data_IF_986316790037
#
_entry.id   IF_986316790037
#
_cell.length_a   1.000
_cell.length_b   1.000
_cell.length_c   1.000
_cell.angle_alpha   90.00
_cell.angle_beta   90.00
_cell.angle_gamma   90.00
#
_symmetry.space_group_name_H-M   'P 1'
#
loop_
_entity.id
_entity.type
_entity.pdbx_description
1 polymer ?
#
# COMPACT_ATOMS: atom_id res chain seq x y z
N UNK A 1 6.19 -6.89 -0.31
CA UNK A 1 5.15 -7.81 -0.18
C UNK A 1 5.64 -9.44 -0.04
N UNK A 2 6.70 -9.69 -0.43
CA UNK A 2 7.31 -11.30 -0.88
C UNK A 2 7.92 -11.64 0.58
N UNK A 3 8.42 -10.45 1.06
CA UNK A 3 9.37 -10.60 2.73
C UNK A 3 7.67 -10.96 3.50
N UNK A 4 6.98 -10.72 3.37
CA UNK A 4 5.44 -10.86 4.07
C UNK A 4 4.69 -12.31 3.91
N UNK A 5 4.97 -13.02 2.13
CA UNK A 5 4.66 -14.22 2.34
C UNK A 5 6.07 -15.03 3.27
N UNK A 6 7.34 -14.67 2.71
CA UNK A 6 8.53 -15.97 3.21
C UNK A 6 8.04 -16.03 4.97
N UNK A 7 7.78 -14.57 5.55
CA UNK A 7 7.41 -14.81 7.16
C UNK A 7 6.61 -15.83 7.15
N UNK A 8 5.41 -15.33 6.70
CA UNK A 8 4.33 -16.14 7.04
C UNK A 8 4.20 -17.74 6.89
N UNK A 9 4.88 -18.33 5.50
CA UNK A 9 5.38 -19.72 5.38
C UNK A 9 6.26 -19.75 6.58
N UNK A 10 6.63 -19.28 6.96
CA UNK A 10 7.82 -19.44 7.96
C UNK A 10 7.09 -19.52 9.49
N UNK A 11 6.24 -18.68 10.14
CA UNK A 11 5.39 -18.43 10.84
C UNK A 11 4.19 -19.78 11.13
N UNK A 12 3.79 -20.29 10.08
CA UNK A 12 2.67 -20.85 9.38
C UNK A 12 1.70 -19.64 10.14
N UNK A 13 1.46 -18.54 9.62
CA UNK A 13 0.66 -17.36 9.70
C UNK A 13 -0.31 -17.00 8.25
N UNK A 14 -1.22 -16.26 8.13
CA UNK A 14 -1.79 -16.17 7.02
C UNK A 14 -0.79 -14.58 6.52
N UNK A 15 -0.23 -14.54 5.33
CA UNK A 15 -0.01 -13.17 4.81
C UNK A 15 -1.01 -12.29 4.45
N UNK A 16 -1.22 -10.83 5.26
CA UNK A 16 -1.67 -10.06 5.10
C UNK A 16 -1.12 -8.82 4.67
N UNK A 17 -1.89 -8.26 4.41
CA UNK A 17 -1.62 -6.51 4.07
C UNK A 17 -2.16 -5.62 4.40
N UNK A 18 -1.81 -4.60 5.11
CA UNK A 18 -2.98 -3.14 5.93
C UNK A 18 -2.64 -2.24 4.47
N UNK A 19 -3.78 -1.52 4.45
CA UNK A 19 -3.55 -0.48 3.29
C UNK A 19 -4.61 0.47 3.51
N UNK A 20 -4.68 1.73 3.02
CA UNK A 20 -6.05 2.52 3.29
C UNK A 20 -6.87 2.73 2.01
N UNK A 21 -7.91 2.77 1.93
CA UNK A 21 -8.68 3.00 0.84
C UNK A 21 -8.63 4.53 0.15
N UNK A 22 -8.17 5.62 0.91
CA UNK A 22 -7.65 6.98 0.16
C UNK A 22 -6.10 7.26 0.73
N UNK A 23 -5.50 8.75 -0.04
CA UNK A 23 -4.44 8.52 0.13
C UNK A 23 -3.94 9.88 1.26
N UNK A 24 -3.55 9.78 2.53
CA UNK A 24 -3.30 10.24 3.64
C UNK A 24 -3.21 11.43 3.27
N UNK A 25 -2.42 11.89 2.35
CA UNK A 25 -1.80 13.35 1.72
C UNK A 25 -3.20 14.04 1.64
N UNK A 26 -3.87 13.53 0.97
CA UNK A 26 -5.03 13.80 0.02
C UNK A 26 -6.01 15.00 1.34
N UNK A 27 -6.06 13.37 2.44
CA UNK A 27 -6.98 14.41 3.58
C UNK A 27 -5.87 15.24 4.60
N UNK A 28 -4.71 15.32 4.43
CA UNK A 28 -3.86 15.59 5.30
C UNK A 28 -4.08 17.44 4.69
N UNK A 29 -3.47 17.30 3.65
CA UNK A 29 -3.05 18.61 2.79
C UNK A 29 -4.77 18.93 1.81
N UNK A 30 -5.54 18.70 2.11
CA UNK A 30 -6.69 18.95 1.10
C UNK A 30 -6.47 18.82 -0.17
N UNK A 31 -5.55 18.53 -0.93
CA UNK A 31 -4.87 18.61 -2.55
C UNK A 31 -4.86 17.00 -2.82
N UNK A 32 -5.50 16.80 -3.60
CA UNK A 32 -5.93 15.72 -4.41
C UNK A 32 -4.72 14.85 -4.99
N UNK A 33 -4.14 14.25 -4.00
CA UNK A 33 -3.18 13.17 -4.88
C UNK A 33 -3.64 12.08 -5.63
N UNK A 34 -3.46 11.69 -6.86
CA UNK A 34 -4.12 10.75 -7.39
C UNK A 34 -3.62 9.57 -6.96
N UNK A 35 -4.43 8.65 -7.04
CA UNK A 35 -4.03 7.27 -6.61
C UNK A 35 -3.76 6.48 -7.79
N UNK A 36 -2.26 5.52 -7.92
CA UNK A 36 -1.74 4.83 -8.86
C UNK A 36 -2.85 3.37 -9.31
N UNK A 37 -3.34 2.96 -8.09
CA UNK A 37 -4.44 1.97 -8.35
C UNK A 37 -5.72 2.28 -7.49
N UNK A 38 -6.94 2.01 -7.95
CA UNK A 38 -7.92 2.31 -6.83
C UNK A 38 -7.83 0.82 -5.49
N UNK A 39 -8.47 1.00 -4.76
CA UNK A 39 -7.87 0.32 -3.37
C UNK A 39 -8.54 -1.26 -3.88
N UNK A 40 -9.37 -1.60 -4.31
CA UNK A 40 -10.07 -2.75 -5.21
C UNK A 40 -8.97 -3.04 -5.87
N UNK A 41 -8.45 -2.40 -6.75
CA UNK A 41 -7.49 -3.48 -7.81
C UNK A 41 -6.20 -3.37 -7.46
N UNK A 42 -5.68 -2.64 -6.07
CA UNK A 42 -4.62 -2.89 -5.28
C UNK A 42 -4.38 -4.32 -4.35
N UNK A 43 -6.17 -4.15 -4.09
CA UNK A 43 -6.42 -5.32 -3.11
C UNK A 43 -6.03 -7.30 -3.88
N UNK A 44 -6.73 -6.90 -5.32
CA UNK A 44 -6.40 -8.07 -6.02
C UNK A 44 -5.22 -7.96 -6.83
N UNK A 45 -4.39 -6.93 -6.75
CA UNK A 45 -2.96 -7.31 -7.32
C UNK A 45 -1.90 -7.58 -6.47
N UNK A 46 -2.53 -7.29 -4.59
CA UNK A 46 -1.97 -8.24 -3.51
C UNK A 46 -2.04 -9.58 -3.81
N UNK A 47 -3.01 -9.75 -4.17
CA UNK A 47 -3.52 -11.27 -4.28
C UNK A 47 -2.90 -11.95 -4.88
N UNK A 48 -3.15 -11.62 -6.36
CA UNK A 48 -2.94 -12.46 -7.61
C UNK A 48 -1.30 -12.45 -7.66
N UNK A 49 -0.53 -11.67 -7.67
CA UNK A 49 1.00 -11.15 -7.56
C UNK A 49 2.13 -12.08 -6.65
N UNK A 50 1.32 -11.67 -5.61
CA UNK A 50 2.32 -12.06 -4.09
C UNK A 50 1.32 -13.10 -3.30
N UNK A 51 0.23 -13.36 -3.25
CA UNK A 51 0.00 -14.57 -2.85
C UNK A 51 -0.67 -13.97 -1.28
N UNK A 52 -1.16 -12.74 -1.11
CA UNK A 52 -1.43 -12.37 0.19
C UNK A 52 -2.89 -12.84 0.08
N UNK A 53 -3.14 -13.25 1.38
CA UNK A 53 -4.89 -13.29 1.56
C UNK A 53 -5.64 -12.76 1.83
N UNK A 54 -5.31 -12.10 2.50
CA UNK A 54 -6.13 -10.94 2.91
C UNK A 54 -5.63 -9.61 3.22
N UNK A 55 -6.31 -8.42 2.99
CA UNK A 55 -6.36 -7.42 2.27
C UNK A 55 -7.19 -6.23 3.13
N UNK A 56 -6.68 -5.58 4.92
CA UNK A 56 -7.20 -4.88 5.17
C UNK A 56 -7.29 -3.53 4.52
N UNK A 57 -8.16 -3.15 4.03
CA UNK A 57 -8.43 -1.80 3.51
C UNK A 57 -9.30 -0.95 4.44
N UNK A 58 -8.06 0.05 5.31
CA UNK A 58 -9.01 1.00 6.52
C UNK A 58 -9.25 2.18 5.92
N UNK A 59 -10.27 2.64 6.29
CA UNK A 59 -10.47 4.16 6.32
C UNK A 59 -9.54 4.85 7.18
N UNK A 60 -9.13 5.53 6.06
CA UNK A 60 -7.91 7.02 6.47
C UNK A 60 -8.56 7.73 7.93
N UNK A 61 -10.05 8.57 7.55
CA UNK A 61 -10.24 9.33 8.83
C UNK A 61 -10.63 8.60 9.93
N UNK A 62 -10.97 7.16 9.93
CA UNK A 62 -10.83 6.96 11.16
C UNK A 62 -9.19 6.32 11.94
N UNK A 63 -8.37 6.29 11.58
CA UNK A 63 -7.41 6.00 11.79
C UNK A 63 -6.09 7.08 11.92
N UNK A 64 -6.82 8.44 11.10
CA UNK A 64 -5.58 9.68 11.56
C UNK A 64 -4.98 9.75 12.61
N UNK A 65 -5.99 9.80 13.61
CA UNK A 65 -5.90 10.73 15.32
C UNK A 65 -5.29 9.10 16.10
N UNK A 66 -5.22 7.92 15.56
CA UNK A 66 -5.03 6.85 16.69
C UNK A 66 -3.45 6.86 16.82
N UNK A 67 -3.20 6.81 18.07
CA UNK A 67 -1.81 6.50 18.74
C UNK A 67 -1.25 5.90 18.10
N UNK A 68 0.23 6.12 18.10
CA UNK A 68 1.37 4.82 17.29
C UNK A 68 1.42 3.87 18.03
N UNK A 69 1.06 4.13 19.25
CA UNK A 69 1.24 2.83 20.20
C UNK A 69 0.10 1.52 19.91
N UNK A 70 -1.12 2.21 19.79
CA UNK A 70 -2.45 1.83 19.87
C UNK A 70 -2.22 1.39 18.56
N UNK A 71 -2.19 2.00 17.43
CA UNK A 71 -1.86 1.28 16.25
C UNK A 71 -1.49 -0.42 16.00
N UNK A 72 -0.08 -0.16 16.42
CA UNK A 72 0.55 -1.48 16.59
C UNK A 72 0.01 -2.42 17.96
N UNK A 73 -0.08 -1.52 19.00
CA UNK A 73 -0.66 -3.09 20.08
C UNK A 73 -1.97 -3.32 19.87
N UNK A 74 -2.70 -2.53 19.66
CA UNK A 74 -4.53 -2.67 19.85
C UNK A 74 -4.85 -2.82 18.70
N UNK A 75 -4.48 -2.36 16.98
CA UNK A 75 -4.89 -2.65 15.65
C UNK A 75 -4.30 -3.70 15.12
N UNK A 76 -2.98 -3.47 15.25
CA UNK A 76 -2.51 -4.96 14.18
C UNK A 76 -2.05 -5.94 15.31
N UNK A 77 -1.68 -6.15 16.71
CA UNK A 77 -1.38 -7.22 17.38
C UNK A 77 -2.53 -8.04 17.91
N UNK A 78 -3.89 -6.88 18.57
CA UNK A 78 -4.81 -7.68 19.51
C UNK A 78 -5.83 -7.99 18.43
N UNK A 79 -6.13 -6.84 17.78
CA UNK A 79 -7.04 -6.79 17.07
C UNK A 79 -7.31 -7.99 15.76
N UNK A 80 -6.38 -8.01 14.97
CA UNK A 80 -5.61 -8.31 14.00
C UNK A 80 -4.73 -10.22 14.10
N UNK A 81 -3.99 -10.18 15.41
CA UNK A 81 -3.55 -11.25 15.73
C UNK A 81 -2.50 -11.02 15.28
N UNK A 82 -1.77 -9.94 14.53
CA UNK A 82 -0.30 -9.93 13.71
C UNK A 82 1.14 -10.20 14.68
N UNK A 83 1.66 -11.65 14.00
CA UNK A 83 2.42 -12.40 14.67
C UNK A 83 4.10 -11.62 14.62
N UNK A 84 3.99 -10.94 13.56
CA UNK A 84 5.54 -10.29 12.65
C UNK A 84 4.71 -9.07 11.77
N UNK A 85 5.46 -8.23 11.64
CA UNK A 85 5.41 -6.88 11.12
C UNK A 85 5.98 -6.68 10.28
N UNK A 86 6.15 -6.35 8.46
CA UNK A 86 7.07 -6.01 7.44
C UNK A 86 6.40 -4.38 7.28
N UNK A 87 7.56 -3.60 7.38
CA UNK A 87 7.17 -2.42 6.60
C UNK A 87 8.28 -2.05 6.04
N UNK A 88 7.98 -0.65 5.25
CA UNK A 88 9.50 -0.17 4.45
C UNK A 88 9.98 0.95 5.66
N UNK A 89 11.53 1.04 4.69
CA UNK A 89 11.95 1.89 5.86
C UNK A 89 11.58 3.51 5.59
N UNK A 90 10.76 4.09 5.10
CA UNK A 90 9.79 5.18 5.32
C UNK A 90 8.51 5.11 5.69
N UNK A 91 8.31 4.05 6.48
CA UNK A 91 7.08 3.73 6.91
C UNK A 91 6.56 4.91 8.25
N UNK A 92 5.62 5.41 7.96
CA UNK A 92 5.19 6.86 8.77
C UNK A 92 3.53 6.33 9.54
N UNK A 93 3.75 5.85 10.76
CA UNK A 93 2.30 5.83 11.06
C UNK A 93 1.76 6.41 12.58
N UNK A 94 0.51 6.49 12.81
CA UNK A 94 0.04 7.11 14.17
C UNK A 94 -0.43 8.52 13.53
N UNK A 95 -0.86 9.00 14.76
CA UNK A 95 -1.17 10.59 14.61
C UNK A 95 0.01 11.54 14.47
N UNK A 96 -0.34 12.49 13.14
CA UNK A 96 0.84 12.71 12.45
C UNK A 96 1.59 11.93 12.64
N UNK A 97 1.89 11.11 12.00
CA UNK A 97 3.46 10.17 11.67
C UNK A 97 4.19 10.25 12.79
N UNK A 98 3.86 9.71 13.95
CA UNK A 98 5.04 9.99 14.84
C UNK A 98 5.59 8.68 15.01
N UNK A 99 4.93 7.76 14.72
CA UNK A 99 5.39 6.38 14.52
C UNK A 99 6.27 6.49 13.55
N UNK A 100 7.28 5.44 13.59
CA UNK A 100 8.54 5.51 12.64
C UNK A 100 9.50 3.84 12.36
N UNK A 101 10.03 3.87 11.56
CA UNK A 101 10.87 2.41 11.68
C UNK A 101 11.43 1.87 13.43
N UNK A 102 11.86 3.02 13.79
CA UNK A 102 12.53 2.68 14.99
C UNK A 102 11.70 2.53 15.88
N UNK A 103 10.60 3.38 16.27
CA UNK A 103 9.71 2.86 16.83
C UNK A 103 8.77 1.31 17.31
N UNK A 104 9.05 1.11 15.80
CA UNK A 104 7.87 -0.11 15.62
C UNK A 104 8.64 -1.41 16.04
N UNK A 105 9.88 -1.12 15.34
CA UNK A 105 10.91 -2.25 16.28
C UNK A 105 10.94 -2.30 17.36
N UNK A 106 11.03 -1.28 18.31
CA UNK A 106 10.97 -1.32 19.75
C UNK A 106 10.42 -1.86 20.35
N UNK A 107 8.65 -1.33 19.89
CA UNK A 107 7.46 -1.78 20.28
C UNK A 107 7.41 -3.39 20.18
N UNK A 108 7.80 -3.39 18.63
CA UNK A 108 7.16 -5.10 18.55
C UNK A 108 7.92 -6.08 18.92
N UNK A 109 9.25 -5.89 19.49
CA UNK A 109 10.36 -6.59 20.71
C UNK A 109 9.29 -6.30 21.71
N UNK A 110 9.35 -5.08 22.75
CA UNK A 110 8.55 -5.56 23.57
C UNK A 110 7.03 -5.91 24.04
N UNK A 111 6.26 -5.94 22.74
CA UNK A 111 5.42 -7.05 22.56
C UNK A 111 5.66 -8.72 22.40
N UNK A 112 6.80 -8.77 22.25
CA UNK A 112 7.30 -10.25 21.23
C UNK A 112 6.80 -10.44 20.15
N UNK A 113 6.50 -9.53 19.21
CA UNK A 113 6.05 -9.74 17.84
C UNK A 113 7.35 -9.41 16.82
N UNK A 114 7.66 -10.14 15.82
CA UNK A 114 8.50 -10.14 14.84
C UNK A 114 8.81 -8.61 14.23
N UNK A 115 9.41 -8.15 13.48
CA UNK A 115 9.80 -6.92 12.75
C UNK A 115 10.81 -6.75 11.69
N UNK A 116 10.22 -6.65 10.73
CA UNK A 116 11.12 -6.09 9.35
C UNK A 116 11.64 -5.59 8.72
N UNK A 117 11.69 -4.21 9.02
CA UNK A 117 12.28 -3.53 7.85
C UNK A 117 12.86 -3.46 6.70
N UNK A 118 12.44 -3.38 5.85
CA UNK A 118 12.96 -3.20 4.19
C UNK A 118 13.36 -2.19 3.94
N UNK A 119 14.56 -2.23 3.66
CA UNK A 119 15.64 -0.71 3.03
C UNK A 119 14.83 -0.47 1.66
N UNK A 120 15.74 1.01 1.26
CA UNK A 120 15.01 1.53 0.10
C UNK A 120 15.07 0.36 -0.85
N UNK A 121 14.53 0.32 -1.77
CA UNK A 121 14.29 -0.45 -3.32
C UNK A 121 15.12 0.70 -4.28
N UNK A 122 16.13 0.38 -5.06
CA UNK A 122 16.01 1.46 -6.54
C UNK A 122 16.03 0.13 -7.29
N UNK A 123 16.26 1.63 -8.51
CA UNK A 123 16.15 0.62 -9.60
C UNK A 123 17.18 1.39 -10.85
N UNK A 124 18.06 1.30 -11.27
CA UNK A 124 18.79 2.03 -11.97
C UNK A 124 19.53 3.66 -11.14
N UNK A 125 19.75 3.47 -9.83
CA UNK A 125 20.14 4.56 -9.27
C UNK A 125 18.84 5.36 -8.75
N UNK A 126 17.74 5.02 -9.26
CA UNK A 126 16.46 5.90 -8.79
C UNK A 126 15.50 4.84 -7.52
N UNK A 127 14.97 5.83 -7.10
CA UNK A 127 14.26 4.93 -5.96
C UNK A 127 12.90 4.82 -6.10
N UNK A 128 12.60 3.57 -6.02
CA UNK A 128 11.17 3.11 -6.61
C UNK A 128 10.49 3.66 -5.16
N UNK A 129 9.58 4.55 -5.94
CA UNK A 129 8.40 5.81 -4.94
C UNK A 129 7.29 5.51 -5.99
N UNK A 130 6.01 5.30 -4.94
CA UNK A 130 4.75 6.35 -5.62
C UNK A 130 4.63 7.37 -5.93
N UNK A 131 5.97 8.41 -5.56
CA UNK A 131 6.04 9.72 -6.22
C UNK A 131 6.11 9.42 -7.79
N UNK A 132 7.61 9.00 -7.72
CA UNK A 132 8.08 8.91 -9.08
C UNK A 132 7.33 7.96 -9.97
N UNK A 133 6.68 6.95 -9.66
CA UNK A 133 5.56 6.06 -10.62
C UNK A 133 3.97 7.13 -10.78
N UNK A 134 3.43 7.92 -10.23
CA UNK A 134 2.42 8.76 -10.44
C UNK A 134 3.09 10.05 -11.83
N UNK A 135 4.35 10.37 -11.61
CA UNK A 135 5.02 11.25 -12.32
C UNK A 135 5.32 10.34 -14.04
N UNK A 136 5.37 9.33 -13.72
CA UNK A 136 5.75 8.45 -14.85
C UNK A 136 3.99 8.53 -15.59
N UNK A 137 3.17 7.92 -14.51
CA UNK A 137 2.02 7.87 -15.59
C UNK A 137 1.44 9.37 -15.68
N UNK A 138 1.68 9.95 -15.33
CA UNK A 138 0.96 11.56 -16.01
C UNK A 138 1.65 12.01 -16.92
N UNK A 139 2.74 11.71 -17.22
CA UNK A 139 3.72 11.52 -18.43
C UNK A 139 3.48 11.36 -19.50
N UNK A 140 2.48 9.48 -19.39
CA UNK A 140 2.61 8.53 -20.47
C UNK A 140 3.34 7.90 -20.31
N UNK A 141 4.63 7.67 -19.57
CA UNK A 141 6.13 6.80 -19.78
C UNK A 141 5.41 5.68 -19.14
N UNK A 142 4.22 5.05 -19.71
CA UNK A 142 4.16 3.57 -19.32
C UNK A 142 4.88 2.15 -18.89
N UNK A 143 5.90 2.45 -20.09
CA UNK A 143 6.54 1.08 -20.06
C UNK A 143 7.65 1.60 -19.16
N UNK A 144 7.92 2.76 -18.78
CA UNK A 144 8.70 2.93 -17.46
C UNK A 144 8.45 3.19 -16.05
N UNK A 145 6.78 3.22 -16.41
CA UNK A 145 6.22 3.04 -15.05
C UNK A 145 5.95 1.57 -14.68
N UNK A 146 5.87 0.49 -15.86
CA UNK A 146 5.23 -0.79 -15.57
C UNK A 146 6.72 -1.67 -14.76
N UNK A 147 7.86 -0.85 -15.38
CA UNK A 147 9.58 -1.68 -14.99
C UNK A 147 9.44 -1.02 -13.20
N UNK A 148 9.13 0.08 -13.24
CA UNK A 148 8.48 0.71 -11.71
C UNK A 148 8.00 -0.54 -10.51
N UNK A 149 6.96 -0.45 -10.89
CA UNK A 149 5.61 -1.08 -10.90
C UNK A 149 6.12 -2.76 -10.44
N UNK A 150 6.91 -3.05 -11.70
CA UNK A 150 6.73 -5.01 -11.72
C UNK A 150 5.86 -5.30 -12.20
N UNK A 151 4.79 -4.91 -12.69
CA UNK A 151 3.75 -5.01 -13.03
C UNK A 151 2.75 -4.42 -14.48
N UNK A 152 2.26 -4.67 -15.35
CA UNK A 152 1.54 -3.57 -16.10
C UNK A 152 0.78 -2.79 -14.99
N UNK A 153 0.54 -1.13 -15.12
CA UNK A 153 -0.57 -0.53 -14.66
C UNK A 153 -2.43 -0.63 -15.22
N UNK A 154 -2.87 -1.27 -14.01
CA UNK A 154 -4.16 -1.92 -13.64
C UNK A 154 -5.00 -0.39 -13.87
N UNK A 155 -6.22 -0.58 -14.59
CA UNK A 155 -7.54 0.61 -14.06
C UNK A 155 -8.76 -0.51 -14.29
N UNK A 156 -9.54 -0.55 -13.50
CA UNK A 156 -10.72 -0.96 -13.20
C UNK A 156 -11.70 -0.04 -13.33
N UNK A 157 -13.03 0.13 -14.38
CA UNK A 157 -13.12 1.07 -14.16
C UNK A 157 -15.10 1.03 -14.67
N UNK A 158 -16.19 1.49 -15.01
CA UNK A 158 -17.76 1.00 -15.63
C UNK A 158 -17.62 1.49 -16.55
N UNK A 159 -17.90 0.64 -17.53
CA UNK A 159 -18.12 1.36 -19.15
C UNK A 159 -19.25 1.91 -19.15
N UNK A 160 -19.57 3.24 -19.26
CA UNK A 160 -20.32 4.22 -19.42
C UNK A 160 -20.70 4.57 -21.35
N UNK A 161 -22.00 4.88 -21.69
CA UNK A 161 -22.55 5.14 -22.85
C UNK A 161 -21.37 6.33 -22.83
N UNK A 162 -20.90 6.53 -24.14
CA UNK A 162 -20.28 7.88 -24.73
C UNK A 162 -21.63 8.53 -25.31
N UNK A 163 -20.92 9.37 -26.08
CA UNK A 163 -21.61 10.15 -27.29
C UNK A 163 -21.94 9.64 -28.39
N UNK A 164 -21.58 7.99 -28.80
CA UNK A 164 -21.87 7.53 -29.63
C UNK A 164 -21.06 8.14 -31.11
N UNK A 165 -20.28 8.45 -31.08
CA UNK A 165 -19.50 9.13 -32.04
C UNK A 165 -19.05 7.97 -33.42
N UNK A 166 -18.95 6.53 -33.06
CA UNK A 166 -18.74 5.85 -33.89
C UNK A 166 -20.01 5.09 -34.58
N UNK A 167 -20.83 5.47 -33.79
CA UNK A 167 -22.63 5.47 -34.66
C UNK A 167 -22.49 6.03 -35.60
N UNK A 168 -22.19 7.51 -35.56
CA UNK A 168 -22.54 8.88 -36.80
C UNK A 168 -21.51 8.18 -37.38
N UNK A 169 -20.42 8.24 -37.53
CA UNK A 169 -19.07 7.70 -38.25
C UNK A 169 -19.19 6.51 -39.27
N UNK A 170 -20.34 5.77 -38.62
CA UNK A 170 -20.32 4.31 -39.48
C UNK A 170 -19.87 2.73 -39.30
N UNK A 171 -19.30 3.06 -37.62
CA UNK A 171 -18.60 1.96 -36.84
C UNK A 171 -19.04 1.67 -35.56
#
# INVERSE_FOLDING_TARGET
LSRVRDRAEELGAAPTAFTFDAHPSSRITGAVTPLINSAADRADLMRRLYGIQDVIVAHFDSMMRMDWRAFVAEYLVQEHGAVHVVAGHDFHFGYKGEGNPQRLEGLCRELGVGCDIIPKVEREGITVSSTYIRTLIAQGEMERAMEFLGHPHVLTDRVTHGKKLGTTLGF
#
